data_IF_105557311189
#
_entry.id   IF_105557311189
#
_cell.length_a   1.000
_cell.length_b   1.000
_cell.length_c   1.000
_cell.angle_alpha   90.00
_cell.angle_beta   90.00
_cell.angle_gamma   90.00
#
_symmetry.space_group_name_H-M   'P 1'
#
loop_
_entity.id
_entity.type
_entity.pdbx_description
1 polymer ?
#
# COMPACT_ATOMS: atom_id res chain seq x y z
N UNK A 1 -7.16 -3.54 21.67
CA UNK A 1 -6.09 -3.70 20.75
C UNK A 1 -7.06 -3.02 19.20
N UNK A 2 -7.08 -1.64 18.86
CA UNK A 2 -7.51 -1.39 17.53
C UNK A 2 -7.33 -1.84 16.44
N UNK A 3 -8.21 -2.32 15.25
CA UNK A 3 -8.17 -2.87 14.36
C UNK A 3 -7.61 -1.91 13.39
N UNK A 4 -6.86 -2.51 12.59
CA UNK A 4 -6.13 -1.38 11.55
C UNK A 4 -7.22 -0.64 10.44
N UNK A 5 -7.36 0.34 9.77
CA UNK A 5 -8.31 0.86 9.10
C UNK A 5 -7.61 0.35 7.33
N UNK A 6 -8.21 -0.54 6.82
CA UNK A 6 -8.09 -0.95 5.04
C UNK A 6 -8.14 0.22 4.42
N UNK A 7 -7.53 -0.21 3.04
CA UNK A 7 -7.66 0.91 2.27
C UNK A 7 -8.52 -0.38 1.19
N UNK A 8 -10.04 0.61 0.59
CA UNK A 8 -10.97 0.11 0.02
C UNK A 8 -10.69 -0.44 -1.33
N UNK A 9 -11.32 -0.99 -1.72
CA UNK A 9 -10.73 -1.89 -3.46
C UNK A 9 -11.23 -0.18 -4.14
N UNK A 10 -12.30 0.58 -4.23
CA UNK A 10 -12.38 1.67 -5.63
C UNK A 10 -11.34 2.98 -4.92
N UNK A 11 -10.95 3.13 -3.90
CA UNK A 11 -9.67 3.84 -3.66
C UNK A 11 -8.53 3.01 -4.16
N UNK A 12 -8.32 1.73 -4.38
CA UNK A 12 -7.04 2.07 -5.34
C UNK A 12 -7.41 1.36 -7.09
N UNK A 13 -8.29 1.31 -7.06
CA UNK A 13 -8.95 2.04 -8.14
C UNK A 13 -8.52 3.53 -8.63
N UNK A 14 -9.35 4.14 -7.93
CA UNK A 14 -9.52 5.56 -8.29
C UNK A 14 -7.30 6.04 -7.97
N UNK A 15 -7.00 5.26 -7.24
CA UNK A 15 -5.37 5.45 -7.07
C UNK A 15 -4.27 5.34 -8.47
N UNK A 16 -5.28 4.32 -8.75
CA UNK A 16 -4.74 3.32 -9.87
C UNK A 16 -4.27 4.72 -11.03
N UNK A 17 -5.89 5.37 -11.11
CA UNK A 17 -6.54 6.46 -12.69
C UNK A 17 -5.88 7.21 -12.31
N UNK A 18 -6.05 7.91 -10.77
CA UNK A 18 -4.72 9.42 -10.88
C UNK A 18 -3.22 8.86 -11.23
N UNK A 19 -3.20 7.67 -10.82
CA UNK A 19 -1.62 8.07 -11.68
C UNK A 19 -0.65 7.42 -12.68
N UNK A 20 -2.16 6.99 -13.69
CA UNK A 20 -2.21 6.91 -15.00
C UNK A 20 -2.70 8.70 -15.38
N UNK A 21 -3.17 9.22 -15.19
CA UNK A 21 -3.29 10.20 -15.60
C UNK A 21 -2.04 11.35 -15.35
N UNK A 22 -1.40 11.05 -14.38
CA UNK A 22 -0.09 11.94 -14.09
C UNK A 22 1.18 11.50 -14.15
N UNK A 23 0.86 10.16 -14.40
CA UNK A 23 2.45 9.78 -15.37
C UNK A 23 2.26 8.86 -16.77
N UNK A 24 1.09 8.82 -17.34
CA UNK A 24 0.65 8.16 -18.90
C UNK A 24 0.61 6.59 -18.37
N UNK A 25 0.50 5.83 -19.71
CA UNK A 25 0.44 4.67 -18.72
C UNK A 25 -0.81 3.80 -19.75
N UNK A 26 -0.83 2.45 -19.74
CA UNK A 26 -2.38 1.88 -20.24
C UNK A 26 -3.52 1.47 -18.93
N UNK A 27 -4.71 2.21 -19.24
CA UNK A 27 -5.40 2.06 -18.36
C UNK A 27 -5.88 0.07 -18.43
N UNK A 28 -6.37 -0.10 -17.63
CA UNK A 28 -7.30 -1.29 -16.94
C UNK A 28 -6.95 -1.85 -16.09
N UNK A 29 -7.63 -3.15 -15.70
CA UNK A 29 -7.36 -4.07 -14.78
C UNK A 29 -6.98 -5.19 -15.91
N UNK A 30 -5.90 -6.02 -15.54
CA UNK A 30 -5.33 -6.99 -16.46
C UNK A 30 -6.25 -8.46 -15.63
N UNK A 31 -6.19 -8.17 -14.43
CA UNK A 31 -6.80 -9.37 -13.72
C UNK A 31 -7.71 -9.44 -12.20
N UNK A 32 -9.17 -9.17 -12.32
CA UNK A 32 -9.54 -8.87 -11.30
C UNK A 32 -9.44 -9.60 -9.77
N UNK A 33 -8.96 -11.28 -10.56
CA UNK A 33 -8.93 -11.66 -9.59
C UNK A 33 -7.67 -11.95 -8.44
N UNK A 34 -6.64 -11.62 -9.01
CA UNK A 34 -5.36 -11.26 -8.84
C UNK A 34 -5.27 -9.89 -8.41
N UNK A 35 -6.31 -8.38 -8.21
CA UNK A 35 -6.41 -7.68 -7.82
C UNK A 35 -7.12 -8.05 -6.12
N UNK A 36 -8.38 -8.59 -6.46
CA UNK A 36 -9.00 -9.35 -5.17
C UNK A 36 -8.13 -10.08 -4.21
N UNK A 37 -7.59 -10.85 -5.12
CA UNK A 37 -6.57 -11.19 -3.88
C UNK A 37 -5.04 -10.80 -3.30
N UNK A 38 -4.60 -9.32 -4.00
CA UNK A 38 -4.18 -8.72 -3.20
C UNK A 38 -4.41 -8.03 -2.04
N UNK A 39 -5.62 -7.26 -2.20
CA UNK A 39 -6.67 -6.41 -1.33
C UNK A 39 -6.90 -7.52 -0.66
N UNK A 40 -7.25 -8.71 -0.52
CA UNK A 40 -8.10 -9.45 0.68
C UNK A 40 -6.47 -9.89 1.52
N UNK A 41 -5.42 -9.95 1.12
CA UNK A 41 -4.27 -10.73 1.86
C UNK A 41 -3.75 -10.22 3.29
N UNK A 42 -3.97 -8.55 3.39
CA UNK A 42 -3.41 -7.79 4.55
C UNK A 42 -4.62 -8.62 5.67
N UNK A 43 -6.39 -8.28 4.82
CA UNK A 43 -6.55 -8.43 6.26
C UNK A 43 -7.04 -10.11 6.68
N UNK A 44 -6.39 -11.05 5.80
CA UNK A 44 -6.90 -12.53 6.13
C UNK A 44 -5.41 -12.23 6.87
N UNK A 45 -4.18 -11.88 6.61
CA UNK A 45 -2.89 -11.88 7.39
C UNK A 45 -3.26 -11.87 8.77
N UNK A 46 -3.78 -10.30 9.14
CA UNK A 46 -4.19 -9.70 10.33
C UNK A 46 -5.09 -10.74 11.17
N UNK A 47 -6.17 -11.07 10.35
CA UNK A 47 -6.64 -11.94 11.36
C UNK A 47 -6.67 -13.25 11.48
N UNK A 48 -5.51 -13.95 10.95
CA UNK A 48 -4.48 -15.08 11.44
C UNK A 48 -3.70 -14.49 12.70
N UNK A 49 -2.78 -13.55 12.39
CA UNK A 49 -1.68 -13.31 13.55
C UNK A 49 -2.02 -11.45 13.95
N UNK A 50 -2.79 -11.63 15.01
CA UNK A 50 -3.34 -9.86 15.02
C UNK A 50 -1.97 -9.11 15.79
N UNK A 51 -1.04 -10.01 16.23
CA UNK A 51 0.37 -8.83 16.57
C UNK A 51 1.18 -8.59 15.31
N UNK A 52 0.25 -9.18 14.27
CA UNK A 52 1.09 -7.81 12.89
C UNK A 52 0.44 -6.53 13.01
N UNK A 53 2.21 -5.70 12.90
CA UNK A 53 1.82 -4.14 13.00
C UNK A 53 1.43 -3.66 11.59
N UNK A 54 1.01 -2.41 11.36
CA UNK A 54 0.74 -1.78 10.40
C UNK A 54 2.24 -1.58 9.22
N UNK A 55 3.01 -1.07 9.66
CA UNK A 55 3.90 -1.46 9.09
C UNK A 55 4.40 -2.72 8.07
N UNK A 56 4.39 -4.01 9.08
CA UNK A 56 4.15 -5.44 8.27
C UNK A 56 3.20 -5.84 7.52
N UNK A 57 2.10 -4.60 7.54
CA UNK A 57 0.79 -4.61 6.07
C UNK A 57 0.99 -4.40 5.66
N UNK A 58 1.61 -2.94 5.51
CA UNK A 58 1.83 -2.52 4.27
C UNK A 58 2.69 -2.90 3.84
N UNK A 59 3.66 -4.22 4.71
CA UNK A 59 4.21 -4.61 3.15
C UNK A 59 3.66 -6.19 2.62
N UNK A 60 2.89 -6.29 3.07
CA UNK A 60 1.75 -7.22 2.92
C UNK A 60 1.15 -6.70 1.52
N UNK A 61 0.30 -5.14 1.54
CA UNK A 61 -0.30 -5.08 0.69
C UNK A 61 0.42 -4.57 -0.42
N UNK A 62 1.92 -3.82 -0.46
CA UNK A 62 2.80 -3.81 -1.57
C UNK A 62 3.35 -5.29 -2.54
N UNK A 63 3.60 -6.10 -1.40
CA UNK A 63 4.16 -7.30 -1.76
C UNK A 63 3.04 -7.75 -2.80
N UNK A 64 1.97 -8.09 -2.49
CA UNK A 64 0.63 -8.14 -3.58
C UNK A 64 0.53 -7.92 -4.45
N UNK A 65 0.49 -6.49 -4.75
CA UNK A 65 0.33 -5.21 -5.36
C UNK A 65 1.39 -5.40 -6.67
N UNK A 66 2.61 -5.34 -5.78
CA UNK A 66 3.73 -5.72 -6.94
C UNK A 66 3.75 -6.72 -7.81
N UNK A 67 3.88 -8.19 -7.27
CA UNK A 67 4.18 -9.07 -7.55
C UNK A 67 3.03 -9.90 -8.64
N UNK A 68 1.82 -9.33 -8.12
CA UNK A 68 0.76 -9.96 -8.74
C UNK A 68 0.21 -9.50 -10.29
N UNK A 69 0.54 -8.18 -10.49
CA UNK A 69 0.65 -7.27 -11.48
C UNK A 69 -0.92 -7.32 -12.10
N UNK A 70 -2.09 -6.60 -10.60
CA UNK A 70 -3.16 -6.70 -11.53
C UNK A 70 -3.86 -5.91 -12.36
N UNK A 71 -3.07 -4.76 -12.78
CA UNK A 71 -3.22 -3.77 -13.52
C UNK A 71 -2.81 -4.27 -15.09
N UNK A 72 -3.27 -3.38 -15.97
CA UNK A 72 -2.26 -3.56 -17.31
C UNK A 72 -0.94 -2.78 -17.00
N UNK A 73 -1.07 -1.85 -16.33
CA UNK A 73 0.41 -0.82 -16.76
C UNK A 73 -0.01 -0.07 -15.09
N UNK A 74 0.88 0.14 -14.81
CA UNK A 74 1.14 1.38 -12.94
C UNK A 74 1.42 0.59 -11.91
N UNK A 75 1.54 -0.96 -11.81
CA UNK A 75 1.66 -1.82 -10.60
C UNK A 75 2.57 -1.33 -9.66
N UNK A 76 3.75 -1.18 -9.69
CA UNK A 76 5.00 -0.65 -9.00
C UNK A 76 4.61 1.07 -8.54
N UNK A 77 3.75 1.57 -8.97
CA UNK A 77 3.25 2.87 -8.49
C UNK A 77 1.84 2.66 -8.00
N UNK A 78 1.22 2.02 -7.97
CA UNK A 78 -0.12 1.57 -7.15
C UNK A 78 0.53 1.20 -6.07
N UNK A 79 1.38 0.01 -6.07
CA UNK A 79 1.87 -0.87 -4.89
C UNK A 79 2.39 0.04 -3.94
N UNK A 80 3.64 1.42 -4.10
CA UNK A 80 3.91 1.97 -3.41
C UNK A 80 2.80 3.38 -2.80
N UNK A 81 1.88 3.61 -3.39
CA UNK A 81 0.98 5.11 -3.12
C UNK A 81 -0.26 3.87 -2.59
N UNK A 82 -0.34 2.98 -2.44
CA UNK A 82 -1.50 2.09 -1.54
C UNK A 82 -1.03 1.88 -0.14
N UNK A 83 0.62 1.36 -0.39
CA UNK A 83 1.13 1.32 1.07
C UNK A 83 1.03 2.55 2.08
N UNK A 84 1.83 3.72 1.49
CA UNK A 84 2.12 4.87 1.92
C UNK A 84 0.48 5.29 2.30
N UNK A 85 -0.52 5.22 1.48
CA UNK A 85 -2.07 5.34 2.07
C UNK A 85 -2.56 4.90 3.46
N UNK A 86 -2.13 3.47 3.33
CA UNK A 86 -2.25 2.53 4.41
C UNK A 86 -1.66 2.77 5.44
N UNK A 87 -0.56 2.89 5.66
CA UNK A 87 0.38 3.92 6.48
C UNK A 87 -0.41 5.21 7.20
N UNK A 88 -0.38 5.92 6.20
CA UNK A 88 -1.23 7.51 6.89
C UNK A 88 -2.03 7.46 7.64
N UNK A 89 -3.47 6.51 6.93
CA UNK A 89 -4.66 6.47 7.90
C UNK A 89 -4.73 5.55 8.87
N UNK A 90 -3.19 4.91 9.17
CA UNK A 90 -3.14 3.73 10.50
C UNK A 90 -1.71 4.91 11.40
N UNK A 91 -1.82 5.77 11.33
CA UNK A 91 -0.82 6.13 12.07
C UNK A 91 0.62 6.77 11.82
N UNK A 92 0.95 6.54 10.69
CA UNK A 92 2.37 6.48 10.27
C UNK A 92 2.52 7.04 8.98
N UNK A 93 3.61 7.62 8.58
CA UNK A 93 3.87 8.04 7.24
C UNK A 93 5.52 7.63 6.97
N UNK A 94 5.95 7.18 5.80
CA UNK A 94 6.85 6.33 4.50
C UNK A 94 8.12 7.75 4.85
N UNK A 95 9.02 7.44 5.55
CA UNK A 95 10.54 8.35 5.77
C UNK A 95 11.61 7.68 4.90
N UNK A 96 11.42 7.63 3.74
CA UNK A 96 12.33 7.51 2.53
C UNK A 96 12.82 7.93 1.95
N UNK A 97 13.72 8.28 1.46
CA UNK A 97 13.93 9.34 0.09
C UNK A 97 13.42 8.25 -1.08
N UNK A 98 12.72 9.28 -2.17
CA UNK A 98 12.12 9.07 -3.09
C UNK A 98 12.97 8.02 -3.93
N UNK A 99 13.98 8.00 -4.45
CA UNK A 99 14.61 7.34 -5.25
C UNK A 99 15.25 6.30 -4.77
N UNK A 100 15.22 6.03 -3.20
CA UNK A 100 15.02 4.37 -2.28
C UNK A 100 13.84 3.96 -2.66
N UNK A 101 13.11 4.30 -2.76
CA UNK A 101 11.52 4.28 -2.87
C UNK A 101 10.88 3.05 -4.40
N UNK A 102 11.71 3.97 -5.19
CA UNK A 102 11.80 3.79 -6.96
C UNK A 102 12.44 2.49 -6.92
N UNK A 103 13.86 2.53 -6.12
CA UNK A 103 15.04 0.90 -6.25
C UNK A 103 13.95 0.00 -5.73
N UNK A 104 13.72 -0.13 -4.52
CA UNK A 104 12.90 -1.17 -3.61
C UNK A 104 11.74 -1.91 -4.50
N UNK A 105 11.46 -0.66 -4.91
CA UNK A 105 9.72 -1.41 -6.13
C UNK A 105 10.20 -1.78 -6.95
N UNK A 106 11.41 -1.26 -7.37
CA UNK A 106 11.66 -2.07 -8.67
C UNK A 106 12.23 -3.59 -8.52
N UNK A 107 12.99 -3.86 -7.69
CA UNK A 107 13.55 -4.76 -6.92
C UNK A 107 12.31 -5.55 -6.66
N UNK A 108 11.25 -5.36 -6.04
CA UNK A 108 10.29 -5.90 -5.87
C UNK A 108 9.84 -6.74 -6.89
N UNK A 109 8.93 -5.53 -7.73
CA UNK A 109 8.74 -6.06 -8.86
C UNK A 109 9.33 -7.37 -10.01
N UNK A 110 10.48 -6.97 -9.75
CA UNK A 110 11.36 -7.74 -10.33
C UNK A 110 11.71 -9.25 -9.97
N UNK A 111 11.22 -9.67 -8.71
CA UNK A 111 11.27 -10.55 -7.78
C UNK A 111 12.55 -10.70 -6.96
N UNK A 112 13.33 -9.83 -7.25
CA UNK A 112 14.82 -9.76 -6.29
C UNK A 112 14.51 -9.67 -4.95
N UNK A 113 13.75 -8.98 -4.27
CA UNK A 113 13.47 -9.27 -2.63
C UNK A 113 12.29 -9.97 -2.27
N UNK A 114 12.14 -10.77 -1.18
CA UNK A 114 11.58 -11.36 -0.61
C UNK A 114 10.54 -10.66 0.59
N UNK A 115 9.16 -10.76 0.61
CA UNK A 115 8.34 -10.40 1.43
C UNK A 115 8.82 -10.20 3.00
N UNK A 116 9.39 -10.95 3.36
CA UNK A 116 10.35 -10.79 4.55
C UNK A 116 11.90 -9.70 4.58
N UNK A 117 12.35 -9.16 3.92
CA UNK A 117 13.01 -8.04 3.23
C UNK A 117 12.37 -7.07 3.25
N UNK A 118 11.34 -6.66 2.56
CA UNK A 118 10.68 -5.84 2.29
C UNK A 118 9.63 -4.89 3.36
N UNK A 119 9.23 -6.35 4.35
CA UNK A 119 8.60 -5.60 5.79
C UNK A 119 9.79 -5.28 6.70
N UNK A 120 10.67 -5.74 6.43
CA UNK A 120 12.31 -5.16 6.93
C UNK A 120 12.30 -3.78 6.86
N UNK A 121 11.96 -3.62 5.34
CA UNK A 121 12.57 -1.90 4.87
C UNK A 121 11.26 -0.56 5.48
N UNK A 122 9.78 -1.71 5.49
CA UNK A 122 9.04 -0.66 6.16
C UNK A 122 8.94 -0.29 6.99
N UNK A 123 9.47 -1.50 8.41
CA UNK A 123 10.03 -1.26 9.42
C UNK A 123 10.12 -0.44 9.92
N UNK A 124 11.73 -0.68 9.26
CA UNK A 124 12.72 0.93 9.40
C UNK A 124 12.73 2.45 8.69
N UNK A 125 11.71 2.31 7.57
CA UNK A 125 11.27 3.65 6.83
C UNK A 125 10.29 4.30 7.35
N UNK A 126 9.65 3.89 8.32
CA UNK A 126 8.30 4.91 8.76
C UNK A 126 8.38 5.12 9.82
N UNK A 127 7.88 6.46 10.07
CA UNK A 127 7.77 7.15 11.72
C UNK A 127 6.37 7.11 11.81
N UNK A 128 6.13 7.44 13.28
CA UNK A 128 4.74 7.57 13.93
C UNK A 128 4.31 9.02 13.64
N UNK A 129 3.02 9.22 13.13
CA UNK A 129 2.41 10.31 12.96
C UNK A 129 0.80 10.59 13.68
N UNK A 130 0.00 11.60 13.51
CA UNK A 130 -1.11 11.19 14.46
C UNK A 130 -1.89 10.99 12.63
N UNK A 131 -2.90 9.76 12.69
CA UNK A 131 -3.74 9.28 11.73
C UNK A 131 -3.89 10.19 11.14
N UNK A 132 -4.52 9.83 9.90
CA UNK A 132 -4.80 11.08 8.69
C UNK A 132 -6.24 10.12 8.81
N UNK A 133 -7.53 11.41 9.53
CA UNK A 133 -8.60 11.21 9.92
C UNK A 133 -9.47 11.33 8.57
N UNK A 134 -10.70 10.49 8.14
CA UNK A 134 -11.55 10.84 6.76
C UNK A 134 -11.83 12.12 6.62
N UNK A 135 -12.52 12.96 5.76
CA UNK A 135 -12.96 14.39 5.43
C UNK A 135 -14.00 14.64 6.25
N UNK A 136 -14.07 13.78 6.88
CA UNK A 136 -15.48 14.62 7.60
C UNK A 136 -15.16 14.93 9.36
N UNK A 137 -14.24 13.51 9.20
CA UNK A 137 -13.76 13.88 11.24
C UNK A 137 -12.84 14.77 11.22
N UNK A 138 -11.75 14.57 10.10
CA UNK A 138 -10.78 15.88 9.97
C UNK A 138 -11.51 17.23 9.79
N UNK A 139 -12.71 17.56 9.37
CA UNK A 139 -13.05 19.30 8.89
C UNK A 139 -13.61 18.87 10.58
N UNK A 140 -14.00 18.48 10.85
CA UNK A 140 -15.09 18.29 12.42
C UNK A 140 -13.83 18.98 13.27
N UNK A 141 -12.52 17.97 13.88
CA UNK A 141 -11.50 18.42 14.18
C UNK A 141 -11.03 19.93 14.21
N UNK A 142 -11.09 20.49 13.17
CA UNK A 142 -10.56 21.68 12.67
C UNK A 142 -11.42 22.63 13.20
N UNK A 143 -12.85 22.54 13.37
CA UNK A 143 -13.87 23.48 13.60
C UNK A 143 -13.30 23.94 15.29
#
# INVERSE_FOLDING_TARGET
>A
MNHPKWVLREVVIAVHQMLLAKHGGLSGIRDEALLDSALARPQQCFSYNDTLTVPDLAAVYSYGLARNHPFIDGNKRVALTVAAIFLEINGYTLDAPEAECVIIFEQLAAGKITEVELTQWFVQAVLQIEPVQDLENGLSARQ
#
